data_IF_621720375327
#
_entry.id   IF_621720375327
#
_cell.length_a   1.000
_cell.length_b   1.000
_cell.length_c   1.000
_cell.angle_alpha   90.00
_cell.angle_beta   90.00
_cell.angle_gamma   90.00
#
_symmetry.space_group_name_H-M   'P 1'
#
loop_
_entity.id
_entity.type
_entity.pdbx_description
1 polymer ?
#
# COMPACT_ATOMS: atom_id res chain seq x y z
N UNK A 1 -88.94 -24.71 -19.80
CA UNK A 1 -88.00 -25.34 -21.11
C UNK A 1 -86.88 -24.94 -21.13
N UNK A 2 -85.67 -25.97 -20.96
CA UNK A 2 -84.57 -25.88 -20.59
C UNK A 2 -83.60 -24.37 -20.46
N UNK A 3 -82.69 -24.67 -19.91
CA UNK A 3 -81.36 -25.09 -19.24
C UNK A 3 -80.61 -24.33 -18.64
N UNK A 4 -80.03 -24.23 -17.30
CA UNK A 4 -78.90 -24.94 -17.06
C UNK A 4 -77.58 -24.30 -15.66
N UNK A 5 -77.12 -25.22 -15.12
CA UNK A 5 -76.38 -24.89 -14.71
C UNK A 5 -75.08 -24.17 -14.98
N UNK A 6 -74.20 -23.89 -13.80
CA UNK A 6 -72.74 -24.10 -13.29
C UNK A 6 -72.63 -23.56 -11.98
N UNK A 7 -71.93 -23.36 -11.54
CA UNK A 7 -71.31 -22.95 -10.29
C UNK A 7 -69.38 -22.78 -10.97
N UNK A 8 -68.94 -21.93 -10.45
CA UNK A 8 -67.62 -21.64 -11.06
C UNK A 8 -67.06 -20.49 -9.77
N UNK A 9 -65.89 -21.81 -8.96
CA UNK A 9 -65.16 -21.27 -7.98
C UNK A 9 -63.86 -20.76 -8.31
N UNK A 10 -63.42 -19.57 -8.17
CA UNK A 10 -62.17 -18.72 -8.66
C UNK A 10 -61.42 -18.23 -7.98
N UNK A 11 -60.63 -18.81 -7.92
CA UNK A 11 -58.45 -18.79 -7.13
C UNK A 11 -58.75 -17.14 -6.22
N UNK A 12 -58.29 -16.89 -5.14
CA UNK A 12 -57.72 -15.70 -5.01
C UNK A 12 -56.60 -16.03 -4.84
N UNK A 13 -55.83 -15.11 -5.69
CA UNK A 13 -54.35 -15.25 -6.21
C UNK A 13 -53.84 -13.77 -5.71
N UNK A 14 -53.46 -14.41 -4.21
CA UNK A 14 -52.34 -13.63 -3.47
C UNK A 14 -50.65 -13.17 -4.40
N UNK A 15 -51.03 -11.75 -4.76
CA UNK A 15 -49.70 -11.22 -5.47
C UNK A 15 -48.71 -10.68 -4.45
N UNK A 16 -47.58 -12.06 -4.63
CA UNK A 16 -45.98 -12.00 -3.83
C UNK A 16 -45.37 -10.67 -4.95
N UNK A 17 -44.84 -9.66 -3.99
CA UNK A 17 -44.31 -8.91 -4.18
C UNK A 17 -42.83 -9.12 -4.87
N UNK A 18 -42.51 -9.43 -6.44
CA UNK A 18 -41.25 -9.67 -7.01
C UNK A 18 -40.36 -7.87 -6.79
N UNK A 19 -39.99 -7.97 -5.57
CA UNK A 19 -38.95 -6.92 -5.44
C UNK A 19 -37.39 -7.56 -6.52
N UNK A 20 -37.27 -6.64 -7.77
CA UNK A 20 -36.42 -7.12 -8.30
C UNK A 20 -34.94 -6.96 -7.48
N UNK A 21 -34.32 -8.01 -6.66
CA UNK A 21 -33.14 -7.88 -6.16
C UNK A 21 -32.04 -7.66 -7.21
N UNK A 22 -31.39 -6.97 -7.54
CA UNK A 22 -30.38 -7.25 -8.47
C UNK A 22 -29.13 -7.91 -8.00
N UNK A 23 -28.95 -9.18 -8.20
CA UNK A 23 -28.19 -9.64 -8.20
C UNK A 23 -27.05 -9.23 -8.76
N UNK A 24 -26.00 -8.23 -8.21
CA UNK A 24 -24.87 -8.14 -8.54
C UNK A 24 -24.05 -9.17 -8.88
N UNK A 25 -23.62 -9.33 -10.12
CA UNK A 25 -22.97 -9.86 -10.63
C UNK A 25 -21.47 -9.94 -10.28
N UNK A 26 -20.48 -10.94 -9.59
CA UNK A 26 -19.72 -10.86 -8.64
C UNK A 26 -18.38 -11.72 -9.52
N UNK A 27 -18.17 -11.69 -10.92
CA UNK A 27 -17.57 -12.78 -11.59
C UNK A 27 -16.64 -12.27 -12.31
N UNK A 28 -16.63 -10.84 -12.92
CA UNK A 28 -15.53 -10.26 -13.44
C UNK A 28 -13.76 -10.58 -13.00
N UNK A 29 -13.19 -10.63 -11.81
CA UNK A 29 -12.24 -11.17 -11.59
C UNK A 29 -12.09 -12.71 -11.47
N UNK A 30 -12.73 -13.22 -11.87
CA UNK A 30 -13.16 -14.61 -11.39
C UNK A 30 -12.10 -15.41 -12.10
N UNK A 31 -11.71 -16.36 -12.32
CA UNK A 31 -10.89 -17.31 -13.35
C UNK A 31 -9.33 -16.43 -13.38
N UNK A 32 -9.12 -14.63 -12.71
CA UNK A 32 -7.85 -14.76 -12.84
C UNK A 32 -6.90 -15.53 -12.73
N UNK A 33 -7.09 -15.47 -11.35
CA UNK A 33 -5.79 -16.36 -10.21
C UNK A 33 -6.78 -17.56 -9.72
N UNK A 34 -5.93 -18.24 -8.88
CA UNK A 34 -6.34 -19.44 -7.88
C UNK A 34 -7.77 -19.03 -7.40
N UNK A 35 -8.27 -17.48 -6.99
CA UNK A 35 -8.85 -16.93 -5.96
C UNK A 35 -8.56 -15.28 -5.83
N UNK A 36 -9.66 -14.78 -5.30
CA UNK A 36 -9.31 -13.68 -5.00
C UNK A 36 -8.55 -13.10 -3.42
N UNK A 37 -7.68 -12.08 -3.64
CA UNK A 37 -7.05 -11.83 -2.42
C UNK A 37 -7.77 -10.40 -1.35
N UNK A 38 -8.48 -10.03 -2.69
CA UNK A 38 -9.16 -8.78 -1.95
C UNK A 38 -10.31 -8.59 -2.77
N UNK A 39 -11.48 -7.89 -2.57
CA UNK A 39 -12.32 -7.48 -3.54
C UNK A 39 -11.72 -6.30 -4.16
N UNK A 40 -12.82 -6.52 -5.78
CA UNK A 40 -12.43 -5.83 -6.63
C UNK A 40 -12.65 -4.52 -6.27
N UNK A 41 -12.11 -3.42 -7.14
CA UNK A 41 -12.80 -1.92 -6.72
C UNK A 41 -12.74 -1.61 -8.44
N UNK A 42 -13.90 -0.53 -8.23
CA UNK A 42 -14.10 -0.08 -10.00
C UNK A 42 -13.39 1.34 -9.86
N UNK A 43 -12.65 1.80 -10.89
CA UNK A 43 -12.01 2.59 -11.14
C UNK A 43 -12.33 3.71 -12.13
N UNK A 44 -13.25 4.27 -12.63
CA UNK A 44 -14.08 5.25 -13.61
C UNK A 44 -13.90 4.07 -15.04
N UNK A 45 -14.65 2.93 -14.02
CA UNK A 45 -15.52 1.72 -15.68
C UNK A 45 -14.24 0.91 -15.68
N UNK A 46 -12.98 0.83 -15.29
CA UNK A 46 -11.42 -0.27 -14.99
C UNK A 46 -12.25 -0.79 -13.47
N UNK A 47 -11.55 -2.46 -13.50
CA UNK A 47 -12.20 -2.94 -12.64
C UNK A 47 -10.50 -3.75 -12.00
N UNK A 48 -10.25 -3.13 -11.06
CA UNK A 48 -8.97 -3.51 -10.12
C UNK A 48 -9.10 -4.75 -9.32
N UNK A 49 -8.76 -6.10 -9.96
CA UNK A 49 -8.53 -7.04 -9.55
C UNK A 49 -7.29 -7.70 -8.48
N UNK A 50 -7.89 -7.84 -7.44
CA UNK A 50 -6.70 -8.28 -6.51
C UNK A 50 -6.84 -9.96 -6.62
N UNK A 51 -5.83 -10.81 -7.31
CA UNK A 51 -5.52 -11.99 -6.87
C UNK A 51 -4.25 -12.51 -6.72
N UNK A 52 -4.98 -14.33 -5.54
CA UNK A 52 -3.64 -14.39 -5.49
C UNK A 52 -2.95 -15.23 -6.91
N UNK A 53 -1.45 -15.67 -7.31
CA UNK A 53 -0.92 -15.93 -8.09
C UNK A 53 0.22 -16.74 -7.57
N UNK A 54 0.38 -18.18 -8.31
CA UNK A 54 1.30 -19.07 -8.23
C UNK A 54 2.77 -18.49 -8.29
N UNK A 55 3.60 -18.58 -7.24
CA UNK A 55 4.82 -18.22 -7.39
C UNK A 55 5.76 -19.15 -8.09
N UNK A 56 6.42 -18.86 -8.65
CA UNK A 56 7.56 -20.15 -9.77
C UNK A 56 8.64 -20.15 -8.64
N UNK A 57 9.28 -21.03 -7.57
CA UNK A 57 9.78 -21.05 -7.02
C UNK A 57 10.62 -22.17 -7.25
N UNK A 58 11.82 -21.78 -7.80
CA UNK A 58 13.11 -22.85 -8.20
C UNK A 58 13.63 -23.60 -6.88
N UNK A 59 13.47 -22.91 -5.95
CA UNK A 59 14.11 -23.57 -4.96
C UNK A 59 13.26 -24.25 -4.00
N UNK A 60 13.44 -25.58 -4.14
CA UNK A 60 12.63 -26.33 -2.87
C UNK A 60 12.95 -26.35 -1.67
N UNK A 61 12.05 -25.74 -0.94
CA UNK A 61 11.66 -25.52 0.77
C UNK A 61 10.18 -26.03 0.62
N UNK A 62 9.57 -27.03 1.36
CA UNK A 62 8.48 -27.25 1.71
C UNK A 62 7.62 -26.09 2.90
N UNK A 63 7.17 -24.98 1.93
CA UNK A 63 6.46 -24.33 2.90
C UNK A 63 5.25 -24.79 3.54
N UNK A 64 5.00 -24.84 4.85
CA UNK A 64 3.85 -25.46 5.17
C UNK A 64 2.26 -25.13 4.18
N UNK A 65 2.20 -24.31 3.27
CA UNK A 65 1.79 -23.32 2.83
C UNK A 65 1.79 -23.33 1.79
N UNK A 66 1.42 -23.29 0.50
CA UNK A 66 1.84 -22.81 -1.09
C UNK A 66 2.11 -21.35 -0.67
N UNK A 67 2.96 -21.06 -1.13
CA UNK A 67 3.14 -19.80 -1.26
C UNK A 67 2.45 -18.96 -2.10
N UNK A 68 1.55 -18.30 -2.13
CA UNK A 68 1.22 -17.84 -3.53
C UNK A 68 1.41 -16.23 -3.28
N UNK A 69 1.60 -15.21 -3.86
CA UNK A 69 1.86 -14.37 -4.29
C UNK A 69 0.96 -13.55 -4.48
N UNK A 70 0.66 -12.30 -4.56
CA UNK A 70 -0.61 -11.31 -4.84
C UNK A 70 -0.28 -10.24 -5.87
N UNK A 71 -1.44 -10.27 -6.95
CA UNK A 71 -0.86 -9.61 -8.34
C UNK A 71 -2.29 -8.40 -8.19
N UNK A 72 -2.09 -6.91 -9.05
CA UNK A 72 -2.93 -6.74 -9.78
C UNK A 72 -3.55 -6.64 -10.93
N UNK A 73 -4.63 -7.03 -11.25
CA UNK A 73 -4.99 -6.74 -12.88
C UNK A 73 -5.50 -5.43 -13.16
N UNK A 74 -6.04 -5.24 -14.14
CA UNK A 74 -7.16 -4.59 -14.28
C UNK A 74 -7.69 -4.92 -15.98
N UNK A 75 -9.08 -4.71 -15.47
CA UNK A 75 -10.38 -5.42 -16.18
C UNK A 75 -11.10 -4.40 -16.59
N UNK A 76 -10.90 -4.55 -18.29
CA UNK A 76 -12.12 -3.74 -18.84
C UNK A 76 -13.17 -4.56 -19.58
N UNK A 77 -14.70 -4.76 -19.51
CA UNK A 77 -15.41 -5.53 -20.59
C UNK A 77 -14.79 -5.95 -21.87
N UNK A 78 -14.63 -6.82 -21.97
CA UNK A 78 -14.80 -7.24 -23.85
C UNK A 78 -12.54 -7.18 -24.02
N UNK A 79 -11.93 -6.69 -22.93
CA UNK A 79 -10.73 -6.89 -23.23
C UNK A 79 -10.22 -7.89 -21.97
N UNK A 80 -8.70 -8.90 -22.54
CA UNK A 80 -7.76 -9.58 -21.35
C UNK A 80 -7.66 -8.84 -20.14
N UNK A 81 -7.73 -9.62 -19.23
CA UNK A 81 -6.94 -8.92 -18.05
C UNK A 81 -5.78 -8.40 -18.00
N UNK A 82 -5.46 -7.42 -17.70
CA UNK A 82 -3.64 -6.84 -18.12
C UNK A 82 -3.13 -6.92 -16.67
N UNK A 83 -2.38 -7.51 -16.51
CA UNK A 83 -1.31 -7.35 -15.23
C UNK A 83 -0.11 -6.55 -15.09
N UNK A 84 -1.22 -5.20 -14.09
CA UNK A 84 -1.25 -4.01 -13.53
C UNK A 84 0.25 -3.72 -12.35
N UNK A 85 0.97 -4.99 -11.57
CA UNK A 85 1.86 -5.25 -10.48
C UNK A 85 1.91 -6.45 -10.02
N UNK A 86 2.80 -6.93 -9.50
CA UNK A 86 2.88 -7.70 -9.03
C UNK A 86 3.69 -7.57 -7.25
N UNK A 87 2.95 -7.88 -6.29
CA UNK A 87 3.25 -7.03 -4.96
C UNK A 87 4.29 -8.26 -4.50
N UNK A 88 5.42 -6.94 -3.48
CA UNK A 88 6.63 -7.86 -3.24
C UNK A 88 6.61 -9.25 -2.01
N UNK A 89 7.17 -10.09 -2.55
CA UNK A 89 6.68 -11.87 -2.02
C UNK A 89 8.04 -11.33 -1.29
N UNK A 90 7.88 -12.05 0.09
CA UNK A 90 8.53 -12.59 1.29
C UNK A 90 8.84 -14.18 1.62
N UNK A 91 8.29 -15.48 0.62
CA UNK A 91 8.38 -16.35 0.67
C UNK A 91 7.00 -16.53 1.47
N UNK A 92 5.96 -15.94 2.16
CA UNK A 92 4.95 -16.23 2.46
C UNK A 92 3.66 -15.74 2.12
N UNK A 93 2.61 -15.87 2.49
CA UNK A 93 1.39 -15.78 1.88
C UNK A 93 0.75 -14.45 1.98
N UNK A 94 0.55 -13.49 0.96
CA UNK A 94 0.52 -12.08 0.92
C UNK A 94 -0.88 -11.52 1.40
N UNK A 95 -0.95 -10.71 1.77
CA UNK A 95 -3.03 -10.25 2.24
C UNK A 95 -2.50 -8.85 1.68
N UNK A 96 -3.85 -8.59 1.02
CA UNK A 96 -4.25 -7.15 0.95
C UNK A 96 -4.99 -6.74 2.06
N UNK A 97 -4.57 -5.45 3.07
CA UNK A 97 -5.42 -5.50 4.31
C UNK A 97 -6.19 -3.76 3.86
N UNK A 98 -5.79 -3.65 2.90
CA UNK A 98 -6.57 -2.32 2.69
C UNK A 98 -6.48 -1.56 1.18
N UNK A 99 -7.48 -1.31 0.54
CA UNK A 99 -7.23 -0.84 -0.62
C UNK A 99 -8.56 0.57 -0.79
N UNK A 100 -7.47 1.63 -0.79
CA UNK A 100 -8.69 2.93 -0.75
C UNK A 100 -8.05 4.08 -2.22
N UNK A 101 -9.05 5.24 -2.28
CA UNK A 101 -9.40 5.54 -3.03
C UNK A 101 -8.36 7.44 -2.19
N UNK A 102 -7.57 8.12 -2.21
CA UNK A 102 -7.07 9.46 -1.67
C UNK A 102 -7.14 10.31 -3.37
N UNK A 103 -7.21 11.89 -2.76
CA UNK A 103 -6.89 12.70 -3.59
C UNK A 103 -5.37 13.00 -3.09
N UNK A 104 -4.45 13.33 -4.22
CA UNK A 104 -2.82 13.22 -4.26
C UNK A 104 -2.97 15.04 -4.61
N UNK A 105 -2.42 15.89 -4.06
CA UNK A 105 -2.14 17.14 -4.48
C UNK A 105 -1.32 17.13 -5.97
N UNK A 106 -1.90 17.77 -7.14
CA UNK A 106 -0.76 17.72 -8.26
C UNK A 106 -1.36 16.57 -9.26
N UNK A 107 -2.45 15.49 -8.74
CA UNK A 107 -2.56 14.32 -9.57
C UNK A 107 -4.35 15.19 -9.71
N UNK A 108 -4.87 14.61 -10.92
CA UNK A 108 -5.70 15.05 -11.77
C UNK A 108 -6.97 13.70 -11.06
N UNK A 109 -6.98 12.90 -10.75
CA UNK A 109 -7.91 12.08 -10.32
C UNK A 109 -7.40 11.37 -9.15
N UNK A 110 -8.31 11.09 -8.67
CA UNK A 110 -7.92 9.81 -7.22
C UNK A 110 -7.28 9.11 -7.63
N UNK A 111 -5.70 8.64 -6.10
CA UNK A 111 -5.48 7.62 -6.66
C UNK A 111 -5.46 6.67 -5.74
N UNK A 112 -5.22 5.26 -6.14
CA UNK A 112 -5.48 3.78 -5.39
C UNK A 112 -4.65 3.56 -4.71
N UNK A 113 -5.02 3.59 -3.32
CA UNK A 113 -3.36 3.20 -2.43
C UNK A 113 -3.87 1.42 -2.17
N UNK A 114 -3.15 1.06 -2.38
CA UNK A 114 -3.16 -0.45 -1.75
C UNK A 114 -2.75 -0.87 -0.30
N UNK A 115 -2.48 -1.23 0.77
CA UNK A 115 -1.66 -1.91 1.98
C UNK A 115 -1.27 -3.40 1.81
N UNK A 116 -0.25 -3.52 1.44
CA UNK A 116 -0.18 -5.18 1.43
C UNK A 116 0.73 -5.69 2.85
N UNK A 117 0.91 -6.88 3.15
CA UNK A 117 1.39 -7.13 4.44
C UNK A 117 1.65 -8.76 3.76
N UNK A 118 2.51 -8.95 4.71
CA UNK A 118 3.70 -10.32 4.16
C UNK A 118 3.82 -10.52 5.82
N UNK A 119 3.65 -11.87 6.20
CA UNK A 119 4.54 -12.48 7.23
C UNK A 119 6.27 -12.10 7.40
N UNK A 120 7.06 -11.64 7.83
CA UNK A 120 8.02 -11.37 7.56
C UNK A 120 9.03 -12.77 7.82
N UNK A 121 9.99 -13.10 6.59
CA UNK A 121 11.35 -13.95 6.76
C UNK A 121 11.64 -14.34 8.14
N UNK A 122 12.05 -15.20 8.69
CA UNK A 122 12.71 -15.24 9.66
C UNK A 122 14.48 -14.92 9.73
N UNK A 123 14.58 -14.87 8.49
CA UNK A 123 16.36 -14.10 8.23
C UNK A 123 16.19 -12.52 8.52
N UNK A 124 15.04 -11.96 8.42
CA UNK A 124 14.75 -10.78 8.28
C UNK A 124 14.92 -10.22 10.14
N UNK A 125 15.50 -9.01 10.02
CA UNK A 125 15.27 -8.31 11.28
C UNK A 125 14.18 -7.72 11.89
N UNK A 126 12.99 -8.12 11.26
CA UNK A 126 12.19 -7.60 11.67
C UNK A 126 10.85 -8.40 12.81
N UNK A 127 10.60 -7.78 13.82
CA UNK A 127 9.97 -8.42 14.78
C UNK A 127 8.73 -8.10 15.12
N UNK A 128 7.85 -7.20 13.21
CA UNK A 128 6.29 -7.50 13.32
C UNK A 128 6.46 -8.12 11.52
N UNK A 129 5.24 -8.11 11.15
CA UNK A 129 4.85 -8.36 10.11
C UNK A 129 5.64 -6.95 8.88
N UNK A 130 5.58 -7.56 7.69
CA UNK A 130 6.47 -6.54 6.60
C UNK A 130 4.92 -5.90 5.69
N UNK A 131 5.34 -4.55 6.08
CA UNK A 131 4.18 -4.00 5.16
C UNK A 131 4.80 -3.19 4.17
N UNK A 132 3.72 -3.26 2.76
CA UNK A 132 3.75 -2.03 1.73
C UNK A 132 2.73 -0.93 1.07
N UNK A 133 2.93 0.19 0.76
CA UNK A 133 1.96 0.75 0.07
C UNK A 133 2.28 0.82 -1.12
N UNK A 134 1.38 0.52 -1.92
CA UNK A 134 1.39 0.49 -3.53
C UNK A 134 0.26 1.67 -4.24
N UNK A 135 1.11 2.76 -4.97
CA UNK A 135 0.15 3.82 -5.61
C UNK A 135 -0.36 3.14 -6.80
N UNK A 136 -1.97 3.59 -7.07
CA UNK A 136 -2.12 3.11 -8.46
C UNK A 136 -2.56 4.23 -8.77
N UNK A 137 -2.38 4.64 -10.38
CA UNK A 137 -3.02 6.18 -11.09
C UNK A 137 -3.63 5.27 -12.24
N UNK A 138 -4.81 6.07 -12.51
CA UNK A 138 -5.45 6.19 -14.03
C UNK A 138 -4.16 6.80 -15.17
N UNK A 139 -4.31 6.11 -16.10
CA UNK A 139 -3.52 6.86 -17.43
C UNK A 139 -4.74 6.36 -18.75
N UNK A 140 -5.24 6.91 -18.97
CA UNK A 140 -6.45 7.17 -19.70
C UNK A 140 -7.60 5.74 -19.04
N UNK A 141 -7.57 4.59 -20.36
CA UNK A 141 -7.84 3.45 -19.97
C UNK A 141 -6.88 2.38 -19.12
N UNK A 142 -5.95 2.60 -18.86
CA UNK A 142 -4.75 1.52 -18.07
C UNK A 142 -4.90 2.32 -16.51
N UNK A 143 -4.38 1.06 -15.62
CA UNK A 143 -4.02 1.17 -14.31
C UNK A 143 -2.66 1.19 -14.58
N UNK A 144 -1.97 1.98 -13.68
CA UNK A 144 -0.29 1.78 -14.00
C UNK A 144 0.18 2.51 -12.30
N UNK A 145 1.49 1.22 -12.18
CA UNK A 145 2.14 1.76 -10.30
C UNK A 145 2.92 3.22 -10.56
N UNK A 146 2.40 4.17 -9.91
CA UNK A 146 3.30 5.30 -9.64
C UNK A 146 4.69 4.90 -8.64
N UNK A 147 5.67 4.75 -9.78
CA UNK A 147 6.99 4.35 -8.98
C UNK A 147 7.22 5.34 -7.83
N UNK A 148 6.97 6.62 -8.13
CA UNK A 148 7.96 7.45 -6.82
C UNK A 148 6.76 7.77 -5.69
N UNK A 149 5.26 7.55 -5.92
CA UNK A 149 4.67 7.64 -4.63
C UNK A 149 4.89 6.22 -3.90
N UNK A 150 4.61 5.01 -4.89
CA UNK A 150 4.84 3.76 -4.26
C UNK A 150 6.26 3.80 -3.40
N UNK A 151 7.47 4.55 -3.94
CA UNK A 151 8.60 4.40 -2.96
C UNK A 151 8.77 5.19 -1.96
N UNK A 152 8.05 6.15 -1.76
CA UNK A 152 7.76 7.17 -0.40
C UNK A 152 7.41 6.15 0.59
N UNK A 153 6.41 5.35 0.47
CA UNK A 153 5.80 4.35 1.12
C UNK A 153 7.06 3.00 1.53
N UNK A 154 7.46 2.51 0.54
CA UNK A 154 8.04 1.43 -0.14
C UNK A 154 7.82 -0.08 1.04
N UNK A 155 8.52 -0.45 1.67
CA UNK A 155 8.64 -1.92 2.18
C UNK A 155 9.18 -1.55 3.62
N UNK A 156 8.48 -2.30 4.73
CA UNK A 156 9.44 -2.26 6.19
C UNK A 156 8.87 -2.99 7.29
N UNK A 157 9.04 -2.96 8.30
CA UNK A 157 8.67 -3.92 9.14
C UNK A 157 9.17 -3.00 10.59
N UNK A 158 8.52 -3.25 12.11
CA UNK A 158 9.33 -2.68 13.03
C UNK A 158 10.48 -3.78 13.62
N UNK A 159 11.89 -2.88 13.81
CA UNK A 159 12.82 -3.37 14.23
C UNK A 159 12.97 -3.15 15.98
N UNK A 160 13.98 -3.89 16.41
CA UNK A 160 14.09 -3.69 17.77
C UNK A 160 15.84 -4.20 17.86
N UNK A 161 16.45 -3.35 19.12
CA UNK A 161 18.34 -3.38 19.52
C UNK A 161 18.29 -5.01 20.23
N UNK A 162 19.21 -5.53 20.65
CA UNK A 162 19.36 -7.09 21.19
C UNK A 162 18.89 -7.24 22.74
N UNK A 163 18.39 -5.74 23.50
CA UNK A 163 17.14 -5.87 24.32
C UNK A 163 15.64 -5.99 24.11
N UNK A 164 15.37 -5.89 23.24
CA UNK A 164 13.83 -5.39 22.65
C UNK A 164 13.36 -4.26 22.75
N UNK A 165 14.37 -3.28 22.60
CA UNK A 165 13.67 -1.89 22.83
C UNK A 165 13.76 -1.65 20.95
N UNK A 166 12.35 -0.78 20.65
CA UNK A 166 12.25 -0.45 19.54
C UNK A 166 13.38 0.59 19.01
N UNK A 167 13.73 0.58 17.68
CA UNK A 167 14.81 0.99 17.27
C UNK A 167 14.33 1.57 15.95
N UNK A 168 13.71 0.98 15.10
CA UNK A 168 12.98 1.60 13.96
C UNK A 168 11.31 1.09 14.08
N UNK A 169 10.26 1.99 13.51
CA UNK A 169 8.58 1.52 13.33
C UNK A 169 8.26 1.71 11.87
N UNK A 170 8.22 1.11 11.53
CA UNK A 170 7.58 1.70 10.12
C UNK A 170 5.74 1.94 9.99
N UNK A 171 5.57 3.17 9.28
CA UNK A 171 4.80 4.11 9.80
C UNK A 171 3.30 3.99 9.20
N UNK A 172 3.49 2.83 7.62
CA UNK A 172 2.78 3.24 6.62
C UNK A 172 1.92 1.82 7.07
N UNK A 173 0.77 1.30 7.96
CA UNK A 173 0.43 0.09 8.19
C UNK A 173 -1.21 -0.01 8.41
N UNK A 174 -2.01 1.42 8.10
CA UNK A 174 -3.40 1.22 8.04
C UNK A 174 -3.35 2.41 7.00
N UNK A 175 -4.86 2.89 6.99
CA UNK A 175 -4.96 3.86 5.78
C UNK A 175 -5.35 5.10 6.86
N UNK A 176 -5.48 5.48 7.84
CA UNK A 176 -5.35 6.41 8.49
C UNK A 176 -3.94 7.30 8.38
N UNK A 177 -2.91 6.02 8.63
CA UNK A 177 -1.20 6.44 9.37
C UNK A 177 -0.77 6.97 7.26
N UNK A 178 -1.09 6.37 6.47
CA UNK A 178 -1.37 6.37 4.62
C UNK A 178 -1.96 7.72 4.40
N UNK A 179 -3.29 7.96 4.96
CA UNK A 179 -3.67 9.55 5.04
C UNK A 179 -2.98 10.60 5.56
N UNK A 180 -2.41 10.30 6.39
CA UNK A 180 -2.06 11.32 7.34
C UNK A 180 -0.76 11.93 6.41
N UNK A 181 0.07 10.45 6.09
CA UNK A 181 1.40 10.86 5.45
C UNK A 181 1.58 11.66 3.84
N UNK A 182 0.19 11.35 3.04
CA UNK A 182 -0.17 11.91 2.30
C UNK A 182 -0.32 13.47 1.75
N UNK A 183 -1.20 13.47 3.01
CA UNK A 183 -1.69 15.27 3.79
C UNK A 183 -0.87 16.04 4.16
N UNK A 184 0.83 15.58 4.63
CA UNK A 184 2.24 15.72 5.18
C UNK A 184 2.59 16.49 3.89
N UNK A 185 3.68 17.87 4.53
CA UNK A 185 4.23 18.77 3.67
C UNK A 185 5.80 17.74 3.03
N UNK A 186 6.03 16.74 3.55
CA UNK A 186 7.00 15.88 3.48
C UNK A 186 6.59 15.08 2.32
N UNK A 187 5.78 13.94 2.04
CA UNK A 187 5.10 13.77 1.47
C UNK A 187 4.77 14.28 -0.10
N UNK A 188 3.74 15.34 -0.18
CA UNK A 188 3.38 16.90 -1.07
C UNK A 188 5.21 17.18 -1.52
N UNK A 189 5.92 17.70 -1.07
CA UNK A 189 7.61 17.90 -1.37
C UNK A 189 8.41 17.09 -2.05
N UNK A 190 8.53 15.58 -1.14
CA UNK A 190 9.66 14.73 -1.99
C UNK A 190 8.59 14.33 -3.26
N UNK A 191 7.62 13.96 -3.21
CA UNK A 191 7.22 13.30 -4.84
C UNK A 191 6.72 14.25 -5.64
N UNK A 192 7.45 15.19 -5.78
CA UNK A 192 7.69 16.38 -6.48
C UNK A 192 8.74 16.21 -7.12
N UNK A 193 10.44 15.72 -6.36
CA UNK A 193 11.54 15.60 -6.37
C UNK A 193 12.00 17.21 -5.55
N UNK A 194 11.32 17.95 -4.48
CA UNK A 194 11.58 19.08 -4.27
C UNK A 194 12.37 18.17 -3.03
N UNK A 195 13.01 19.72 -2.03
CA UNK A 195 13.63 19.48 -1.21
C UNK A 195 13.14 20.30 0.19
N UNK A 196 12.35 19.74 1.17
CA UNK A 196 12.05 20.43 2.01
C UNK A 196 13.24 20.45 3.67
N UNK A 197 12.59 21.83 4.05
CA UNK A 197 13.76 22.39 5.43
C UNK A 197 12.87 21.63 6.79
N UNK A 198 13.64 21.10 7.56
CA UNK A 198 13.27 20.52 8.89
C UNK A 198 13.98 20.58 9.62
N UNK A 199 13.34 20.78 11.71
CA UNK A 199 14.45 20.75 12.51
C UNK A 199 13.86 19.35 13.61
N UNK A 200 15.23 19.14 13.71
CA UNK A 200 15.08 17.80 14.57
C UNK A 200 14.38 18.38 16.30
N UNK A 201 13.53 16.97 16.19
CA UNK A 201 12.81 17.05 16.97
C UNK A 201 13.64 16.78 18.78
N UNK A 202 14.47 15.91 18.74
CA UNK A 202 15.29 15.22 20.23
C UNK A 202 16.60 14.63 19.45
N UNK A 203 16.89 13.87 20.10
CA UNK A 203 18.26 13.64 20.07
C UNK A 203 18.00 12.49 19.02
N UNK A 204 18.86 12.84 17.79
CA UNK A 204 17.92 12.00 16.93
C UNK A 204 19.85 10.71 15.65
N UNK A 205 19.53 9.58 15.78
CA UNK A 205 20.75 8.94 15.40
C UNK A 205 20.71 9.00 13.99
N UNK A 206 22.00 9.02 13.59
CA UNK A 206 21.86 9.01 12.04
C UNK A 206 22.43 7.73 11.56
N UNK A 207 21.88 7.66 10.33
CA UNK A 207 22.41 6.04 9.61
C UNK A 207 23.37 6.55 8.03
N UNK A 208 24.35 5.21 8.12
CA UNK A 208 24.59 5.77 6.53
C UNK A 208 23.91 4.77 5.87
N UNK A 209 24.33 5.06 3.73
CA UNK A 209 23.03 4.85 3.35
C UNK A 209 23.41 5.69 1.86
N UNK A 210 23.21 4.77 0.55
CA UNK A 210 22.98 5.51 -0.54
C UNK A 210 21.91 6.19 -1.20
N UNK A 211 21.12 4.80 -1.73
CA UNK A 211 20.04 4.81 -1.88
C UNK A 211 18.76 4.65 -0.72
N UNK A 212 18.99 3.86 0.30
CA UNK A 212 18.45 3.50 1.56
C UNK A 212 19.36 3.23 2.42
N UNK A 213 19.00 3.41 4.02
CA UNK A 213 19.88 3.44 5.40
C UNK A 213 20.40 1.77 5.56
N UNK A 214 21.51 1.95 5.96
CA UNK A 214 22.16 0.81 6.63
C UNK A 214 21.76 0.97 8.12
N UNK A 215 21.29 -0.24 8.19
CA UNK A 215 20.78 -0.39 9.40
C UNK A 215 21.71 -1.15 10.79
N UNK A 216 22.84 -1.56 9.62
CA UNK A 216 23.65 -2.66 10.65
C UNK A 216 24.67 -2.12 10.93
N UNK A 217 25.18 -0.80 10.64
CA UNK A 217 26.33 0.01 11.09
C UNK A 217 25.59 1.45 11.60
N UNK A 218 25.28 1.11 12.98
CA UNK A 218 25.40 2.19 14.09
C UNK A 218 25.74 3.19 14.03
N UNK A 219 26.03 4.58 13.54
CA UNK A 219 26.68 5.82 13.25
C UNK A 219 26.35 6.22 14.66
N UNK A 220 27.96 6.20 15.58
CA UNK A 220 27.44 7.05 16.78
C UNK A 220 27.63 8.64 16.29
N UNK A 221 26.81 8.97 15.16
CA UNK A 221 26.74 10.40 14.48
C UNK A 221 25.04 10.59 14.73
N UNK A 222 24.79 11.46 15.70
CA UNK A 222 23.19 11.69 15.56
C UNK A 222 23.19 13.46 15.61
N UNK A 223 21.99 14.36 15.57
CA UNK A 223 21.68 15.39 15.76
C UNK A 223 21.20 15.52 16.99
N UNK A 224 20.66 16.74 17.86
CA UNK A 224 19.98 17.33 18.83
C UNK A 224 18.68 18.32 18.62
N UNK A 225 17.65 18.15 19.45
CA UNK A 225 16.57 19.45 19.63
C UNK A 225 17.36 20.94 18.98
N UNK A 226 16.39 21.10 17.50
CA UNK A 226 16.52 22.08 17.26
C UNK A 226 17.39 22.50 15.88
N UNK A 227 18.34 21.20 15.68
CA UNK A 227 19.05 21.44 14.05
C UNK A 227 18.59 21.25 13.32
N UNK A 228 18.89 21.94 11.94
CA UNK A 228 18.45 22.26 10.85
C UNK A 228 18.94 21.42 9.80
N UNK A 229 17.97 20.97 9.31
CA UNK A 229 18.32 19.71 8.29
C UNK A 229 16.97 20.10 6.75
N UNK A 230 17.94 20.06 5.99
CA UNK A 230 17.28 20.19 4.39
C UNK A 230 17.15 18.33 4.29
N UNK A 231 15.73 18.00 3.96
CA UNK A 231 15.49 16.85 3.56
C UNK A 231 15.31 16.40 2.10
N UNK A 232 16.34 15.49 1.41
CA UNK A 232 16.26 15.47 -0.03
C UNK A 232 15.69 14.39 -0.18
N UNK A 233 15.23 13.22 0.32
CA UNK A 233 14.40 11.94 -0.26
C UNK A 233 14.03 11.55 1.19
N UNK A 234 13.22 10.48 0.79
CA UNK A 234 11.89 9.72 1.77
C UNK A 234 11.63 8.58 1.04
N UNK A 235 11.86 7.20 2.16
CA UNK A 235 11.12 6.04 1.79
C UNK A 235 11.01 5.43 3.06
N UNK A 236 9.58 4.45 3.28
CA UNK A 236 9.52 4.07 4.28
C UNK A 236 10.15 4.86 6.15
N UNK A 237 9.45 6.20 6.00
CA UNK A 237 9.65 6.77 7.15
C UNK A 237 11.18 7.42 7.82
N UNK A 238 12.00 6.99 6.36
CA UNK A 238 13.17 7.35 6.86
C UNK A 238 13.61 8.34 5.65
N UNK A 239 14.04 9.08 6.22
CA UNK A 239 14.62 10.76 5.48
C UNK A 239 16.01 10.85 5.37
N UNK A 240 15.97 11.77 4.03
CA UNK A 240 17.71 11.61 3.91
C UNK A 240 17.74 12.73 4.37
N UNK A 241 18.88 13.12 5.03
CA UNK A 241 18.92 14.47 5.53
C UNK A 241 20.32 14.77 5.43
N UNK A 242 20.28 15.77 4.75
CA UNK A 242 21.63 17.14 4.58
C UNK A 242 21.99 17.99 5.93
N UNK A 243 22.65 18.35 6.07
CA UNK A 243 23.19 19.27 7.65
C UNK A 243 24.66 19.58 7.13
N UNK A 244 24.86 20.84 7.64
CA UNK A 244 26.13 21.34 7.71
C UNK A 244 26.80 21.19 9.31
N UNK A 245 27.95 20.44 8.86
CA UNK A 245 28.85 19.71 10.10
C UNK A 245 30.24 20.80 10.12
N UNK A 246 30.16 21.70 10.30
CA UNK A 246 31.90 22.42 10.54
C UNK A 246 31.66 22.97 9.23
N UNK A 247 32.63 22.53 8.38
CA UNK A 247 32.72 23.20 7.15
C UNK A 247 32.87 22.17 5.35
N UNK A 248 31.67 20.96 5.79
CA UNK A 248 31.35 20.41 4.64
C UNK A 248 29.95 19.62 4.99
N UNK A 249 29.05 19.62 4.28
CA UNK A 249 27.56 19.24 3.79
C UNK A 249 27.89 17.46 4.05
N UNK A 250 27.48 16.85 5.13
CA UNK A 250 27.02 15.75 5.39
C UNK A 250 25.64 15.58 5.04
N UNK A 251 25.14 14.30 4.37
CA UNK A 251 23.98 13.46 4.01
C UNK A 251 24.02 12.26 4.77
N UNK A 252 23.08 11.87 5.63
CA UNK A 252 22.66 10.64 6.37
C UNK A 252 21.07 10.45 6.26
N UNK A 253 20.89 9.38 6.75
CA UNK A 253 19.57 9.07 6.96
C UNK A 253 19.04 9.22 8.47
N UNK A 254 17.68 9.94 8.77
CA UNK A 254 17.12 9.79 10.08
C UNK A 254 15.65 9.06 9.84
N UNK A 255 15.30 8.74 10.79
CA UNK A 255 13.63 8.70 11.05
C UNK A 255 13.11 9.73 10.75
N UNK A 256 12.48 10.14 9.98
CA UNK A 256 11.63 10.88 9.29
C UNK A 256 9.97 11.41 10.83
N UNK A 257 10.33 10.85 11.85
CA UNK A 257 9.70 11.12 13.00
C UNK A 257 9.85 11.61 13.66
N UNK A 258 10.87 11.90 13.48
CA UNK A 258 12.21 12.53 14.07
C UNK A 258 12.67 14.46 13.90
N UNK A 259 11.54 14.82 12.93
CA UNK A 259 12.01 15.90 12.25
C UNK A 259 10.62 16.99 12.37
N UNK A 260 10.88 17.72 12.35
CA UNK A 260 9.43 18.92 12.02
C UNK A 260 9.44 19.48 10.91
N UNK A 261 8.99 19.35 10.19
CA UNK A 261 8.43 19.91 8.68
C UNK A 261 8.04 21.07 8.81
N UNK A 262 8.90 22.10 8.42
CA UNK A 262 8.48 23.77 8.29
C UNK A 262 7.07 23.35 6.81
N UNK A 263 5.92 24.08 7.11
CA UNK A 263 5.22 23.95 5.65
C UNK A 263 5.87 24.97 4.98
N UNK A 264 6.60 24.85 3.57
CA UNK A 264 6.72 26.09 3.45
C UNK A 264 5.97 27.06 2.33
#
# INVERSE_FOLDING_TARGET
MLMGMRRMIGLIVFGCLLGSTAIAGNEECSGIGPREAYNSLDVHGLKACFVYTKVSVKNERTYSRAPDGVSLYSVISSENPKLVYEFPYAGTEGAITDAFFLPVAGAAEEMLFVIHRMEAPRSWDSVSDIYNVSVIRREGDALVLDQKRTRFFDLGGHTVDGQGRSTYVYPYKDQKSVEAAVGSPLFQTIVTDKKIKGSILEKTFLYDGGSEPLLQNSSKTYLIKGDSVLVEDSMAGWCKVSYQAKVKIITKWAQCKSINFSAS
#
